data_IF_115392558864
#
_entry.id   IF_115392558864
#
_cell.length_a   1.000
_cell.length_b   1.000
_cell.length_c   1.000
_cell.angle_alpha   90.00
_cell.angle_beta   90.00
_cell.angle_gamma   90.00
#
_symmetry.space_group_name_H-M   'P 1'
#
loop_
_entity.id
_entity.type
_entity.pdbx_description
1 polymer ?
#
# COMPACT_ATOMS: atom_id res chain seq x y z
N UNK A 1 3.17 -17.74 -2.30
CA UNK A 1 2.58 -17.60 -3.86
C UNK A 1 1.48 -16.12 -4.14
N UNK A 2 1.14 -16.07 -5.94
CA UNK A 2 0.88 -14.54 -5.96
C UNK A 2 -0.33 -14.33 -4.35
N UNK A 3 -0.11 -13.12 -3.84
CA UNK A 3 -1.31 -12.54 -3.38
C UNK A 3 -2.52 -12.08 -3.80
N UNK A 4 -3.18 -12.67 -3.37
CA UNK A 4 -4.84 -13.00 -4.54
C UNK A 4 -5.00 -10.91 -4.25
N UNK A 5 -5.35 -10.58 -5.18
CA UNK A 5 -6.30 -9.05 -4.90
C UNK A 5 -6.99 -8.56 -3.62
N UNK A 6 -7.71 -9.50 -3.35
CA UNK A 6 -8.54 -9.79 -1.69
C UNK A 6 -7.58 -9.72 -0.33
N UNK A 7 -6.58 -10.63 -0.54
CA UNK A 7 -5.20 -10.12 0.51
C UNK A 7 -4.60 -9.15 0.31
N UNK A 8 -4.16 -8.70 -0.53
CA UNK A 8 -3.41 -7.25 -0.66
C UNK A 8 -4.63 -6.24 -0.26
N UNK A 9 -5.63 -6.43 -0.26
CA UNK A 9 -6.79 -5.14 0.05
C UNK A 9 -6.98 -5.18 1.13
N UNK A 10 -6.45 -6.35 1.76
CA UNK A 10 -6.54 -6.35 3.55
C UNK A 10 -5.44 -6.12 4.15
N UNK A 11 -4.34 -6.01 3.23
CA UNK A 11 -3.01 -5.46 3.79
C UNK A 11 -3.06 -3.90 3.86
N UNK A 12 -3.43 -3.12 3.04
CA UNK A 12 -3.51 -2.41 2.37
C UNK A 12 -4.28 -1.40 3.63
N UNK A 13 -5.38 -1.70 3.95
CA UNK A 13 -6.56 -1.05 4.72
C UNK A 13 -5.62 -1.58 5.83
N UNK A 14 -4.66 -2.54 5.84
CA UNK A 14 -4.04 -2.65 8.15
C UNK A 14 -3.16 -1.66 7.86
N UNK A 15 -2.16 -1.60 6.71
CA UNK A 15 -0.86 -0.93 6.85
C UNK A 15 -1.38 0.69 6.84
N UNK A 16 -2.98 1.48 6.44
CA UNK A 16 -3.18 2.73 6.30
C UNK A 16 -4.14 3.09 7.17
N UNK A 17 -4.42 2.35 8.21
CA UNK A 17 -5.37 2.61 9.44
C UNK A 17 -4.49 1.92 10.60
N UNK A 18 -3.39 1.35 10.27
CA UNK A 18 -2.25 0.92 11.36
C UNK A 18 -2.79 -0.49 12.02
N UNK A 19 -3.27 -1.21 11.40
CA UNK A 19 -3.63 -2.26 12.38
C UNK A 19 -2.77 -2.94 12.21
N UNK A 20 -2.96 -4.30 13.02
CA UNK A 20 -2.11 -5.64 13.39
C UNK A 20 -2.66 -6.58 11.57
N UNK A 21 -1.64 -6.83 11.41
CA UNK A 21 -2.00 -7.60 10.01
C UNK A 21 -2.28 -8.95 10.43
N UNK A 22 -1.38 -9.59 11.63
CA UNK A 22 -2.07 -10.67 12.26
C UNK A 22 -1.53 -12.21 11.32
N UNK A 23 -0.87 -11.92 10.47
CA UNK A 23 -0.30 -13.12 9.35
C UNK A 23 1.61 -13.01 9.69
N UNK A 24 1.20 -15.08 9.69
CA UNK A 24 3.18 -14.83 9.71
C UNK A 24 3.50 -14.76 8.02
N UNK A 25 2.85 -14.91 7.45
CA UNK A 25 2.92 -14.97 6.06
C UNK A 25 3.58 -14.17 5.23
N UNK A 26 4.81 -13.93 5.17
CA UNK A 26 6.71 -13.47 4.76
C UNK A 26 6.18 -12.32 3.67
N UNK A 27 5.65 -13.03 2.70
CA UNK A 27 5.02 -12.32 1.18
C UNK A 27 4.00 -11.13 2.01
N UNK A 28 2.33 -11.44 3.46
CA UNK A 28 2.06 -10.30 3.18
C UNK A 28 2.79 -9.22 4.16
N UNK A 29 3.70 -9.83 4.92
CA UNK A 29 4.62 -8.90 5.58
C UNK A 29 5.52 -8.36 5.03
N UNK A 30 6.23 -8.27 3.74
CA UNK A 30 7.22 -8.13 2.63
C UNK A 30 5.63 -6.65 2.30
N UNK A 31 4.94 -7.04 1.69
CA UNK A 31 3.86 -6.03 0.78
C UNK A 31 3.76 -4.99 2.17
N UNK A 32 2.69 -5.33 3.40
CA UNK A 32 2.54 -4.35 4.47
C UNK A 32 3.74 -3.41 4.76
N UNK A 33 4.98 -3.78 5.11
CA UNK A 33 6.48 -2.70 5.29
C UNK A 33 6.37 -1.92 3.82
N UNK A 34 6.15 -2.58 2.47
CA UNK A 34 6.48 -1.36 1.50
C UNK A 34 5.39 -0.09 1.48
N UNK A 35 4.22 -0.53 1.73
CA UNK A 35 3.61 0.65 2.03
C UNK A 35 2.89 1.79 3.13
N UNK A 36 3.82 1.21 4.40
CA UNK A 36 4.56 2.02 5.50
C UNK A 36 5.50 2.30 5.25
N UNK A 37 6.32 1.85 4.07
CA UNK A 37 7.56 2.77 4.27
C UNK A 37 6.92 4.12 2.87
N UNK A 38 6.20 3.34 2.19
CA UNK A 38 5.77 4.61 0.58
C UNK A 38 4.85 6.02 1.59
N UNK A 39 4.19 5.17 2.25
CA UNK A 39 3.18 6.61 3.38
C UNK A 39 4.27 7.19 4.61
N UNK A 40 5.08 6.96 4.61
CA UNK A 40 6.18 7.51 5.43
C UNK A 40 7.16 8.24 4.90
N UNK A 41 7.07 7.48 3.62
CA UNK A 41 8.46 9.00 2.55
C UNK A 41 6.86 9.75 1.79
N UNK A 42 5.97 10.03 1.78
CA UNK A 42 4.67 10.71 1.30
C UNK A 42 4.63 11.34 2.61
N UNK A 43 4.79 11.07 3.96
CA UNK A 43 4.74 11.96 4.95
C UNK A 43 5.63 12.98 5.26
N UNK A 44 7.10 12.52 4.77
CA UNK A 44 8.37 13.26 4.60
C UNK A 44 8.27 14.31 3.51
N UNK A 45 7.52 13.93 2.61
CA UNK A 45 7.03 14.99 1.87
C UNK A 45 6.78 16.45 2.35
N UNK A 46 7.43 17.40 2.33
CA UNK A 46 6.46 18.79 2.70
C UNK A 46 5.08 19.06 1.45
N UNK A 47 3.42 18.24 2.00
CA UNK A 47 3.21 18.56 1.43
C UNK A 47 2.32 20.15 1.68
N UNK A 48 2.27 20.90 0.45
CA UNK A 48 2.76 22.27 0.60
C UNK A 48 1.35 22.84 0.25
N UNK A 49 0.50 22.89 1.46
CA UNK A 49 -0.75 22.91 2.01
C UNK A 49 -1.74 23.43 0.07
N UNK A 50 -1.57 23.18 -0.69
CA UNK A 50 -3.18 23.76 -1.62
C UNK A 50 -3.07 22.76 -2.85
N UNK A 51 -2.07 21.46 -2.73
CA UNK A 51 -2.36 20.72 -3.80
C UNK A 51 -2.69 19.25 -3.53
N UNK A 52 -4.03 19.07 -3.95
CA UNK A 52 -4.60 17.63 -3.55
C UNK A 52 -3.66 16.73 -4.03
N UNK A 53 -3.35 15.41 -3.32
CA UNK A 53 -2.56 14.46 -3.42
C UNK A 53 -3.28 13.83 -4.33
N UNK A 54 -2.88 13.56 -5.77
CA UNK A 54 -3.55 12.79 -6.58
C UNK A 54 -3.35 11.21 -6.18
N UNK A 55 -3.94 10.73 -5.92
CA UNK A 55 -4.32 9.06 -5.64
C UNK A 55 -3.69 8.32 -6.81
N UNK A 56 -2.65 8.96 -7.64
CA UNK A 56 -2.59 8.27 -9.11
C UNK A 56 -1.81 7.10 -8.93
N UNK A 57 -1.95 6.16 -7.82
CA UNK A 57 -1.20 5.42 -7.93
C UNK A 57 -1.48 3.95 -9.15
N UNK A 58 -0.66 4.04 -9.48
CA UNK A 58 -0.54 2.91 -11.07
C UNK A 58 -1.79 2.47 -11.78
N UNK A 59 -1.41 3.36 -12.84
CA UNK A 59 -1.74 2.90 -14.17
C UNK A 59 -0.76 1.82 -14.74
N UNK A 60 -1.06 1.09 -14.97
CA UNK A 60 -0.38 -0.40 -15.56
C UNK A 60 -0.40 -1.74 -14.54
N UNK A 61 -1.24 -2.34 -14.46
CA UNK A 61 -1.06 -4.25 -14.53
C UNK A 61 -2.28 -5.11 -15.01
N UNK A 62 -3.65 -4.52 -16.03
CA UNK A 62 -4.14 -5.51 -15.98
C UNK A 62 -4.63 -5.16 -17.64
N UNK A 63 -3.24 -5.17 -18.24
CA UNK A 63 -3.75 -5.48 -20.21
C UNK A 63 -2.65 -6.74 -20.19
N UNK A 64 -3.76 -8.02 -20.12
CA UNK A 64 -3.66 -9.21 -20.58
C UNK A 64 -4.70 -10.11 -21.35
N UNK A 65 -5.05 -10.03 -22.17
CA UNK A 65 -6.21 -11.05 -22.60
C UNK A 65 -7.67 -11.11 -22.23
#
# INVERSE_FOLDING_TARGET
>A
MALSSYRMHKIYIAATMNYGLGSDDREELAYYNKIRKEMDDMKKQPIKKGISINWNTSEGRDKLT
#
